data_IF_085573082353
#
_entry.id   IF_085573082353
#
_cell.length_a   1.000
_cell.length_b   1.000
_cell.length_c   1.000
_cell.angle_alpha   90.00
_cell.angle_beta   90.00
_cell.angle_gamma   90.00
#
_symmetry.space_group_name_H-M   'P 1'
#
loop_
_entity.id
_entity.type
_entity.pdbx_description
1 polymer ?
#
# COMPACT_ATOMS: atom_id res chain seq x y z
N UNK A 1 -23.80 -7.37 17.65
CA UNK A 1 -24.43 -8.14 16.42
C UNK A 1 -24.19 -7.22 15.37
N UNK A 2 -24.01 -5.77 15.53
CA UNK A 2 -23.64 -5.04 13.86
C UNK A 2 -22.18 -5.22 13.42
N UNK A 3 -21.65 -5.71 14.19
CA UNK A 3 -20.07 -6.13 13.62
C UNK A 3 -19.95 -6.83 12.83
N UNK A 4 -20.81 -8.12 13.06
CA UNK A 4 -20.79 -9.58 12.47
C UNK A 4 -22.14 -9.14 11.48
N UNK A 5 -23.00 -8.34 11.40
CA UNK A 5 -23.67 -8.01 10.56
C UNK A 5 -22.42 -7.31 9.29
N UNK A 6 -22.06 -6.74 9.64
CA UNK A 6 -20.99 -5.89 8.99
C UNK A 6 -19.72 -7.23 8.14
N UNK A 7 -19.08 -7.64 9.19
CA UNK A 7 -18.87 -9.27 8.44
C UNK A 7 -19.27 -9.44 7.39
N UNK A 8 -20.68 -10.12 7.51
CA UNK A 8 -21.14 -11.10 7.40
C UNK A 8 -21.64 -9.92 5.41
N UNK A 9 -22.25 -8.72 5.35
CA UNK A 9 -22.53 -7.83 4.62
C UNK A 9 -21.37 -8.18 3.46
N UNK A 10 -19.80 -7.58 4.15
CA UNK A 10 -18.65 -7.42 3.52
C UNK A 10 -18.21 -8.76 2.21
N UNK A 11 -18.75 -10.09 3.13
CA UNK A 11 -18.27 -11.66 2.62
C UNK A 11 -19.34 -11.50 1.48
N UNK A 12 -20.33 -11.01 1.63
CA UNK A 12 -21.30 -10.88 0.56
C UNK A 12 -21.18 -10.23 -0.59
N UNK A 13 -21.00 -9.02 -0.26
CA UNK A 13 -20.52 -8.21 -1.44
C UNK A 13 -19.19 -8.43 -2.31
N UNK A 14 -18.30 -8.52 -1.49
CA UNK A 14 -16.93 -9.42 -1.60
C UNK A 14 -17.29 -10.58 -2.72
N UNK A 15 -17.96 -11.69 -2.30
CA UNK A 15 -18.57 -12.81 -3.16
C UNK A 15 -19.17 -12.53 -4.49
N UNK A 16 -20.21 -11.69 -4.35
CA UNK A 16 -20.98 -11.28 -5.31
C UNK A 16 -19.94 -10.41 -6.47
N UNK A 17 -19.10 -9.42 -6.02
CA UNK A 17 -18.13 -9.04 -7.27
C UNK A 17 -17.28 -10.03 -7.44
N UNK A 18 -16.53 -10.54 -6.71
CA UNK A 18 -15.75 -11.58 -7.32
C UNK A 18 -16.38 -12.58 -8.18
N UNK A 19 -17.86 -13.18 -8.06
CA UNK A 19 -18.91 -14.10 -8.89
C UNK A 19 -18.74 -12.87 -10.52
N UNK A 20 -19.04 -11.73 -10.23
CA UNK A 20 -19.31 -11.09 -11.75
C UNK A 20 -17.99 -10.87 -12.20
N UNK A 21 -16.96 -10.69 -11.73
CA UNK A 21 -15.22 -10.83 -12.17
C UNK A 21 -15.24 -12.05 -12.70
N UNK A 22 -15.81 -13.48 -12.63
CA UNK A 22 -15.25 -14.18 -12.83
C UNK A 22 -16.44 -14.75 -13.92
N UNK A 23 -17.50 -14.59 -14.20
CA UNK A 23 -18.23 -14.59 -15.39
C UNK A 23 -17.96 -14.02 -16.52
N UNK A 24 -17.27 -12.55 -16.53
CA UNK A 24 -16.90 -11.56 -17.54
C UNK A 24 -15.21 -12.66 -18.38
N UNK A 25 -15.01 -13.32 -18.00
CA UNK A 25 -13.67 -14.02 -18.29
C UNK A 25 -12.83 -15.56 -18.16
N UNK A 26 -12.98 -15.93 -16.99
CA UNK A 26 -12.49 -17.17 -16.29
C UNK A 26 -13.83 -18.05 -15.58
N UNK A 27 -14.03 -19.27 -16.57
CA UNK A 27 -15.00 -20.10 -15.99
C UNK A 27 -14.05 -20.71 -14.93
N UNK A 28 -15.12 -20.51 -13.43
CA UNK A 28 -14.86 -21.21 -11.82
C UNK A 28 -14.83 -22.90 -12.48
N UNK A 29 -13.82 -22.80 -12.76
CA UNK A 29 -13.03 -24.97 -12.48
C UNK A 29 -13.54 -25.33 -11.10
N UNK A 30 -14.46 -26.58 -11.45
CA UNK A 30 -14.35 -27.95 -10.20
C UNK A 30 -12.86 -27.30 -9.55
N UNK A 31 -11.53 -27.18 -9.85
CA UNK A 31 -10.65 -27.73 -9.37
C UNK A 31 -10.10 -26.54 -8.60
N UNK A 32 -10.56 -24.83 -8.81
CA UNK A 32 -10.68 -23.86 -8.64
C UNK A 32 -11.44 -23.96 -7.36
N UNK A 33 -12.67 -24.23 -7.23
CA UNK A 33 -13.60 -24.68 -6.35
C UNK A 33 -13.12 -25.33 -5.03
N UNK A 34 -12.49 -26.82 -5.42
CA UNK A 34 -11.77 -27.69 -4.90
C UNK A 34 -10.66 -26.98 -3.98
N UNK A 35 -9.91 -26.10 -4.61
CA UNK A 35 -8.40 -25.75 -3.56
C UNK A 35 -9.08 -24.48 -2.90
N UNK A 36 -10.45 -23.59 -3.16
CA UNK A 36 -11.13 -22.61 -2.51
C UNK A 36 -11.39 -23.63 -1.16
N UNK A 37 -12.29 -24.73 -0.98
CA UNK A 37 -12.46 -25.39 -0.12
C UNK A 37 -11.79 -26.23 0.89
N UNK A 38 -10.44 -26.38 0.13
CA UNK A 38 -9.31 -26.92 0.97
C UNK A 38 -8.54 -25.71 1.74
N UNK A 39 -8.27 -24.50 1.02
CA UNK A 39 -8.05 -23.51 2.06
C UNK A 39 -8.60 -23.08 3.08
N UNK A 40 -9.75 -23.29 3.01
CA UNK A 40 -10.99 -23.32 4.35
C UNK A 40 -10.05 -23.92 5.67
N UNK A 41 -9.64 -25.10 5.39
CA UNK A 41 -8.83 -26.13 6.44
C UNK A 41 -7.71 -25.44 7.13
N UNK A 42 -6.64 -24.89 6.05
CA UNK A 42 -5.53 -23.88 6.82
C UNK A 42 -6.40 -22.80 7.54
N UNK A 43 -7.28 -21.84 7.04
CA UNK A 43 -7.89 -21.04 7.32
C UNK A 43 -8.44 -21.06 8.90
N UNK A 44 -9.12 -22.11 8.88
CA UNK A 44 -10.09 -22.44 10.42
C UNK A 44 -9.03 -22.98 11.30
N UNK A 45 -8.11 -23.02 10.93
CA UNK A 45 -6.96 -24.02 11.89
C UNK A 45 -6.17 -22.59 12.53
N UNK A 46 -5.48 -21.55 11.45
CA UNK A 46 -5.81 -20.01 11.79
C UNK A 46 -6.27 -19.63 12.37
N UNK A 47 -7.33 -19.73 12.44
CA UNK A 47 -8.52 -18.79 13.41
C UNK A 47 -8.57 -19.17 15.19
N UNK A 48 -9.01 -20.75 14.83
CA UNK A 48 -8.45 -21.02 16.26
C UNK A 48 -7.45 -20.83 16.87
N UNK A 49 -6.02 -20.42 16.08
CA UNK A 49 -4.84 -20.04 16.89
C UNK A 49 -4.83 -18.44 17.47
N UNK A 50 -5.52 -17.83 15.90
CA UNK A 50 -5.46 -16.09 16.61
C UNK A 50 -6.41 -16.36 17.63
N UNK A 51 -7.88 -16.81 17.95
CA UNK A 51 -8.11 -16.51 19.20
C UNK A 51 -7.59 -17.15 20.86
N UNK A 52 -6.45 -18.16 20.21
CA UNK A 52 -5.97 -18.41 21.63
C UNK A 52 -4.70 -17.39 21.56
N UNK A 53 -4.26 -17.01 20.04
CA UNK A 53 -2.84 -15.83 20.91
C UNK A 53 -3.17 -14.54 19.61
N UNK A 54 -4.47 -13.81 20.28
CA UNK A 54 -4.60 -12.54 19.11
C UNK A 54 -3.79 -11.79 19.09
N UNK A 55 -2.27 -11.61 20.05
CA UNK A 55 -1.28 -10.91 19.94
C UNK A 55 -0.53 -10.94 18.46
N UNK A 56 -1.01 -12.10 18.01
CA UNK A 56 0.03 -12.92 16.75
C UNK A 56 -0.58 -12.02 15.61
N UNK A 57 -1.96 -11.51 14.94
CA UNK A 57 -2.37 -10.72 14.52
C UNK A 57 -1.57 -9.39 13.68
N UNK A 58 -1.49 -8.80 14.69
CA UNK A 58 -0.46 -7.27 14.05
C UNK A 58 0.47 -7.84 13.07
N UNK A 59 1.73 -8.64 14.06
CA UNK A 59 2.78 -9.38 12.98
C UNK A 59 2.76 -9.79 12.26
N UNK A 60 1.94 -10.87 12.11
CA UNK A 60 1.52 -11.68 10.54
C UNK A 60 0.82 -10.89 9.82
N UNK A 61 -0.06 -10.13 9.69
CA UNK A 61 -0.44 -9.00 8.99
C UNK A 61 0.42 -8.40 8.57
N UNK A 62 1.64 -7.60 9.00
CA UNK A 62 2.66 -6.93 8.53
C UNK A 62 3.53 -7.89 7.52
N UNK A 63 3.53 -9.04 7.98
CA UNK A 63 4.24 -10.19 7.33
C UNK A 63 3.77 -10.65 6.24
N UNK A 64 2.61 -10.74 6.43
CA UNK A 64 2.18 -11.26 5.12
C UNK A 64 2.19 -10.23 4.15
N UNK A 65 1.91 -8.97 4.40
CA UNK A 65 1.33 -8.31 3.49
C UNK A 65 2.23 -7.36 2.14
N UNK A 66 3.58 -7.72 2.46
CA UNK A 66 4.20 -7.52 1.33
C UNK A 66 3.99 -8.53 0.14
N UNK A 67 3.93 -9.65 0.43
CA UNK A 67 3.96 -11.07 -0.19
C UNK A 67 3.32 -11.28 -1.54
N UNK A 68 3.52 -11.26 -2.11
CA UNK A 68 2.66 -11.14 -3.91
C UNK A 68 3.27 -12.24 -4.45
N UNK A 69 2.84 -13.50 -3.97
CA UNK A 69 4.02 -14.87 -4.68
C UNK A 69 3.20 -14.94 -6.31
N UNK A 70 4.06 -14.76 -7.06
CA UNK A 70 3.10 -15.34 -8.36
C UNK A 70 3.31 -16.89 -8.89
N UNK A 71 1.60 -17.21 -8.27
CA UNK A 71 1.25 -18.51 -8.62
C UNK A 71 0.76 -18.73 -9.95
N UNK A 72 1.47 -19.06 -10.69
CA UNK A 72 0.52 -19.42 -12.42
C UNK A 72 1.30 -20.91 -12.54
N UNK A 73 -0.40 -21.48 -12.35
CA UNK A 73 -0.79 -22.70 -13.17
C UNK A 73 -1.52 -22.84 -14.55
N UNK A 74 -0.54 -22.78 -15.94
CA UNK A 74 -1.40 -22.93 -17.13
C UNK A 74 -0.46 -23.68 -17.66
N UNK A 75 -0.79 -23.65 -19.65
CA UNK A 75 0.37 -24.35 -20.10
C UNK A 75 1.62 -24.35 -20.49
N UNK A 76 2.02 -23.31 -20.05
CA UNK A 76 3.65 -22.71 -20.14
C UNK A 76 4.22 -23.24 -19.49
N UNK A 77 4.18 -24.00 -18.25
CA UNK A 77 4.73 -24.77 -17.28
C UNK A 77 4.77 -23.44 -15.77
N UNK A 78 4.05 -22.38 -16.05
CA UNK A 78 3.80 -21.34 -15.04
C UNK A 78 2.44 -21.46 -14.27
N UNK A 79 1.94 -21.70 -13.24
CA UNK A 79 0.89 -22.14 -12.80
C UNK A 79 -0.02 -20.83 -12.15
N UNK A 80 -0.54 -20.12 -13.14
CA UNK A 80 -2.19 -18.85 -12.76
C UNK A 80 -3.27 -20.00 -12.17
N UNK A 81 -3.20 -19.39 -10.77
CA UNK A 81 -4.38 -19.01 -10.24
C UNK A 81 -4.88 -17.94 -10.39
N UNK A 82 -5.84 -17.86 -11.75
CA UNK A 82 -6.26 -16.64 -11.93
C UNK A 82 -7.18 -16.84 -11.54
N UNK A 83 -8.41 -16.18 -10.12
CA UNK A 83 -9.63 -16.25 -10.62
C UNK A 83 -10.04 -14.83 -10.97
N UNK A 84 -9.05 -13.72 -11.46
CA UNK A 84 -9.44 -12.67 -11.84
C UNK A 84 -8.82 -12.36 -13.36
N UNK A 85 -8.81 -12.07 -14.34
CA UNK A 85 -8.56 -11.70 -15.23
C UNK A 85 -7.04 -10.88 -15.67
N UNK A 86 -7.11 -10.52 -14.13
CA UNK A 86 -5.78 -9.23 -13.97
C UNK A 86 -5.05 -10.26 -12.74
N UNK A 87 -4.74 -11.48 -12.76
CA UNK A 87 -4.03 -12.02 -11.94
C UNK A 87 -3.62 -11.53 -10.43
N UNK A 88 -4.62 -10.74 -9.97
CA UNK A 88 -4.43 -9.99 -8.60
C UNK A 88 -4.48 -10.97 -7.30
N UNK A 89 -5.75 -11.44 -7.71
CA UNK A 89 -6.21 -12.15 -5.86
C UNK A 89 -4.79 -12.83 -5.87
N UNK A 90 -4.12 -13.74 -6.61
CA UNK A 90 -2.82 -14.87 -6.68
C UNK A 90 -1.51 -14.00 -5.35
N UNK A 91 -1.58 -13.12 -5.97
CA UNK A 91 -0.55 -11.79 -5.69
C UNK A 91 -0.73 -11.41 -3.68
N UNK A 92 -1.84 -11.59 -3.14
CA UNK A 92 -2.37 -11.20 -1.63
C UNK A 92 -2.46 -12.38 -1.29
N UNK A 93 -2.68 -13.91 -1.51
CA UNK A 93 -2.96 -15.16 -0.97
C UNK A 93 -2.32 -15.17 0.15
N UNK A 94 -1.47 -14.90 0.83
CA UNK A 94 -0.49 -15.06 1.72
C UNK A 94 -1.66 -13.99 2.74
N UNK A 95 -1.68 -12.48 2.62
CA UNK A 95 -2.25 -11.69 3.37
C UNK A 95 -4.00 -11.92 3.41
N UNK A 96 -4.77 -12.32 2.54
CA UNK A 96 -5.98 -12.74 2.45
C UNK A 96 -6.41 -14.02 3.54
N UNK A 97 -5.51 -14.71 3.35
CA UNK A 97 -5.31 -16.25 4.22
C UNK A 97 -5.53 -15.50 5.36
N UNK A 98 -4.46 -15.04 5.94
CA UNK A 98 -4.52 -14.32 7.65
C UNK A 98 -5.60 -13.07 7.56
N UNK A 99 -6.14 -12.38 7.12
CA UNK A 99 -7.18 -11.64 6.97
C UNK A 99 -8.50 -12.64 7.40
N UNK A 100 -8.75 -13.72 6.64
CA UNK A 100 -9.79 -14.48 6.95
C UNK A 100 -9.48 -15.50 8.14
N UNK A 101 -8.41 -15.96 8.44
CA UNK A 101 -8.23 -16.10 9.71
C UNK A 101 -8.76 -15.32 11.12
N UNK A 102 -8.13 -13.98 11.06
CA UNK A 102 -8.49 -12.84 11.72
C UNK A 102 -9.89 -12.34 12.14
N UNK A 103 -10.52 -12.51 10.84
CA UNK A 103 -12.33 -12.03 10.33
C UNK A 103 -13.29 -13.13 10.95
N UNK A 104 -12.49 -14.55 11.09
CA UNK A 104 -13.01 -15.56 11.74
C UNK A 104 -13.21 -15.43 13.40
N UNK A 105 -11.76 -15.16 13.81
CA UNK A 105 -11.60 -15.55 15.30
C UNK A 105 -12.32 -14.03 16.05
N UNK A 106 -12.27 -12.96 15.04
CA UNK A 106 -13.12 -11.57 15.21
C UNK A 106 -14.14 -11.58 15.85
N UNK A 107 -15.08 -12.78 15.00
CA UNK A 107 -16.67 -12.98 14.30
C UNK A 107 -16.94 -14.16 15.57
N UNK A 108 -16.17 -14.94 16.06
CA UNK A 108 -16.24 -16.27 17.20
C UNK A 108 -16.27 -15.13 18.60
N UNK A 109 -15.16 -14.41 18.67
CA UNK A 109 -14.97 -13.48 19.98
C UNK A 109 -16.30 -12.66 19.80
N UNK A 110 -16.80 -12.04 18.90
CA UNK A 110 -18.50 -11.47 19.07
C UNK A 110 -19.26 -12.52 19.31
N UNK A 111 -19.42 -13.41 18.83
CA UNK A 111 -20.34 -14.41 18.91
C UNK A 111 -20.70 -15.02 20.47
N UNK A 112 -19.70 -15.27 21.19
CA UNK A 112 -19.15 -14.96 22.56
C UNK A 112 -19.52 -13.60 23.51
N UNK A 113 -19.95 -12.78 22.97
CA UNK A 113 -20.58 -11.65 23.41
C UNK A 113 -19.74 -10.94 24.43
N UNK A 114 -18.01 -11.11 23.64
CA UNK A 114 -16.95 -10.53 24.14
C UNK A 114 -17.22 -8.61 23.59
N UNK A 115 -16.86 -7.76 24.10
CA UNK A 115 -17.11 -6.53 23.70
C UNK A 115 -16.01 -6.26 23.02
N UNK A 116 -16.63 -5.23 21.62
CA UNK A 116 -15.16 -4.84 20.97
C UNK A 116 -14.77 -3.67 20.80
N UNK A 117 -14.02 -2.85 21.17
CA UNK A 117 -13.34 -1.22 20.54
C UNK A 117 -13.99 -0.99 19.39
N UNK A 118 -14.28 0.49 19.29
CA UNK A 118 -14.93 0.85 18.01
C UNK A 118 -13.40 1.64 17.33
N UNK A 119 -12.91 1.42 16.41
CA UNK A 119 -12.31 1.91 15.55
C UNK A 119 -12.20 3.64 15.63
N UNK A 120 -11.49 4.58 16.30
CA UNK A 120 -11.25 5.59 16.13
C UNK A 120 -11.99 6.33 15.26
N UNK A 121 -12.91 7.23 15.16
CA UNK A 121 -13.98 7.87 14.21
C UNK A 121 -13.00 9.03 13.54
N UNK A 122 -11.76 9.22 13.97
CA UNK A 122 -11.02 9.92 13.32
C UNK A 122 -10.39 9.45 12.06
N UNK A 123 -10.36 7.96 11.83
CA UNK A 123 -9.99 7.19 10.96
C UNK A 123 -10.83 6.66 9.91
N UNK A 124 -12.18 5.88 11.03
CA UNK A 124 -12.85 4.90 10.30
C UNK A 124 -13.84 6.24 9.60
N UNK A 125 -14.54 7.23 10.40
CA UNK A 125 -15.48 7.93 9.15
C UNK A 125 -14.69 8.25 7.74
N UNK A 126 -13.78 8.65 7.66
CA UNK A 126 -13.15 8.89 6.32
C UNK A 126 -13.15 7.85 5.58
N UNK A 127 -12.20 6.87 5.96
CA UNK A 127 -11.86 5.31 5.45
C UNK A 127 -13.67 4.88 4.88
N UNK A 128 -14.66 4.89 5.76
CA UNK A 128 -16.08 4.68 5.20
C UNK A 128 -16.22 5.50 4.48
N UNK A 129 -16.45 6.81 4.19
CA UNK A 129 -16.92 7.80 3.55
C UNK A 129 -16.14 7.06 2.18
N UNK A 130 -15.08 7.24 1.96
CA UNK A 130 -14.05 7.10 0.86
C UNK A 130 -14.33 6.04 0.29
N UNK A 131 -14.58 4.42 1.14
CA UNK A 131 -15.64 3.46 0.69
C UNK A 131 -17.05 3.36 0.05
N UNK A 132 -17.50 4.36 0.23
CA UNK A 132 -18.67 4.41 0.16
C UNK A 132 -18.72 4.86 -1.87
N UNK A 133 -17.91 6.19 -1.18
CA UNK A 133 -18.27 7.13 -2.74
C UNK A 133 -17.31 6.15 -3.68
N UNK A 134 -16.28 5.29 -3.43
CA UNK A 134 -16.08 4.14 -4.32
C UNK A 134 -16.94 3.12 -4.48
N UNK A 135 -17.51 2.26 -3.96
CA UNK A 135 -18.44 1.58 -4.21
C UNK A 135 -19.35 2.62 -5.12
N UNK A 136 -20.51 3.25 -4.70
CA UNK A 136 -21.50 4.09 -5.43
C UNK A 136 -20.62 4.31 -6.66
N UNK A 137 -19.32 4.62 -7.08
CA UNK A 137 -18.94 5.01 -8.17
C UNK A 137 -19.01 3.99 -9.06
N UNK A 138 -19.14 2.89 -8.94
CA UNK A 138 -19.42 1.36 -9.59
C UNK A 138 -20.47 1.46 -10.92
N UNK A 139 -21.63 2.87 -10.16
CA UNK A 139 -23.03 2.55 -10.83
C UNK A 139 -22.77 3.22 -12.36
N UNK A 140 -21.73 4.24 -12.38
CA UNK A 140 -21.07 5.22 -13.41
C UNK A 140 -20.01 4.96 -14.00
N UNK A 141 -18.79 3.92 -13.69
CA UNK A 141 -17.86 3.64 -14.05
C UNK A 141 -17.62 3.48 -15.56
N UNK A 142 -17.01 3.57 -16.43
CA UNK A 142 -16.64 3.69 -17.83
C UNK A 142 -15.46 2.27 -17.92
N UNK A 143 -15.37 1.68 -16.49
CA UNK A 143 -14.52 0.26 -17.07
C UNK A 143 -14.96 -0.35 -15.37
N UNK A 144 -16.31 -1.10 -15.82
CA UNK A 144 -16.53 -1.40 -14.30
C UNK A 144 -15.72 -3.05 -14.11
N UNK A 145 -15.33 -3.86 -14.59
CA UNK A 145 -14.42 -4.92 -14.44
C UNK A 145 -13.01 -4.30 -13.10
N UNK A 146 -12.38 -3.31 -14.12
CA UNK A 146 -11.62 -2.36 -13.26
C UNK A 146 -11.72 -2.19 -12.41
N UNK A 147 -13.03 -1.42 -11.93
CA UNK A 147 -13.65 -0.92 -10.74
C UNK A 147 -13.96 -1.79 -9.74
N UNK A 148 -14.72 -2.97 -10.00
CA UNK A 148 -14.83 -3.89 -9.30
C UNK A 148 -13.36 -4.98 -8.64
N UNK A 149 -12.53 -4.68 -9.66
CA UNK A 149 -11.32 -5.17 -9.34
C UNK A 149 -10.40 -4.59 -7.70
N UNK A 150 -10.32 -3.24 -8.29
CA UNK A 150 -10.19 -2.15 -7.07
C UNK A 150 -10.56 -2.62 -5.67
N UNK A 151 -12.03 -2.60 -5.98
CA UNK A 151 -13.22 -2.70 -5.02
C UNK A 151 -12.69 -4.16 -4.18
N UNK A 152 -13.15 -4.92 -4.91
CA UNK A 152 -13.35 -6.62 -3.98
C UNK A 152 -11.74 -7.26 -3.33
N UNK A 153 -10.70 -6.53 -4.29
CA UNK A 153 -9.23 -7.19 -4.17
C UNK A 153 -8.17 -6.52 -3.09
N UNK A 154 -8.94 -4.89 -3.24
CA UNK A 154 -7.76 -4.45 -2.57
C UNK A 154 -8.87 -3.50 -1.30
N UNK A 155 -9.88 -2.45 -1.75
CA UNK A 155 -10.35 -1.69 -0.26
C UNK A 155 -11.54 -2.29 0.57
N UNK A 156 -12.18 -3.13 -0.12
CA UNK A 156 -12.50 -4.34 0.88
C UNK A 156 -12.03 -5.55 1.73
N UNK A 157 -11.10 -6.20 1.44
CA UNK A 157 -9.96 -6.78 2.16
C UNK A 157 -9.04 -5.85 3.12
N UNK A 158 -8.79 -4.35 2.73
CA UNK A 158 -8.17 -3.87 3.94
C UNK A 158 -9.00 -2.81 4.69
N UNK A 159 -10.10 -2.78 4.14
CA UNK A 159 -11.58 -2.49 5.32
C UNK A 159 -11.79 -3.82 6.81
N UNK A 160 -11.48 -4.71 6.15
CA UNK A 160 -11.16 -5.57 6.68
C UNK A 160 -10.10 -5.89 7.58
N UNK A 161 -8.63 -5.87 7.70
CA UNK A 161 -7.30 -5.44 7.73
C UNK A 161 -7.41 -4.30 8.95
N UNK A 162 -7.94 -3.31 8.00
CA UNK A 162 -8.36 -2.40 9.57
C UNK A 162 -8.87 -2.48 10.83
N UNK A 163 -10.31 -3.70 10.89
CA UNK A 163 -11.45 -3.90 11.36
C UNK A 163 -11.09 -4.64 12.25
N UNK A 164 -9.84 -5.65 11.98
CA UNK A 164 -9.17 -6.68 12.66
C UNK A 164 -7.98 -6.58 13.57
N UNK A 165 -7.06 -5.31 12.72
CA UNK A 165 -5.74 -5.41 13.43
C UNK A 165 -6.02 -4.10 14.71
N UNK A 166 -6.72 -3.30 14.47
CA UNK A 166 -7.28 -2.10 15.20
C UNK A 166 -7.66 -2.51 16.73
N UNK A 167 -8.64 -3.85 16.28
CA UNK A 167 -8.91 -4.62 17.58
C UNK A 167 -7.71 -5.76 18.39
N UNK A 168 -6.85 -5.92 17.97
CA UNK A 168 -5.86 -6.89 18.22
C UNK A 168 -5.12 -6.14 19.34
N UNK A 169 -4.34 -7.13 20.59
CA UNK A 169 -3.79 -6.51 21.54
C UNK A 169 -2.51 -6.11 20.84
N UNK A 170 -2.45 -4.92 21.39
CA UNK A 170 -0.99 -4.19 21.72
C UNK A 170 0.11 -3.79 22.44
N UNK A 171 0.72 -4.99 22.98
CA UNK A 171 1.92 -5.56 24.47
C UNK A 171 2.81 -4.31 23.92
N UNK A 172 3.82 -4.25 25.05
CA UNK A 172 4.41 -3.23 25.24
C UNK A 172 6.01 -3.38 24.00
N UNK A 173 6.15 -4.87 23.70
CA UNK A 173 7.34 -5.19 22.73
C UNK A 173 6.83 -4.75 21.31
N UNK A 174 5.63 -4.51 21.37
CA UNK A 174 4.91 -4.78 19.61
C UNK A 174 5.44 -3.95 18.98
N UNK A 175 5.97 -2.42 19.59
CA UNK A 175 7.00 -1.49 18.58
C UNK A 175 8.18 -1.92 18.10
N UNK A 176 8.86 -2.91 18.89
CA UNK A 176 9.76 -3.06 18.73
C UNK A 176 9.96 -4.67 17.47
N UNK A 177 8.97 -5.46 17.59
CA UNK A 177 8.57 -6.53 17.10
C UNK A 177 7.94 -6.29 15.57
N UNK A 178 7.09 -4.95 15.40
CA UNK A 178 7.17 -4.40 13.82
C UNK A 178 8.22 -3.37 13.52
N UNK A 179 8.84 -3.33 14.16
CA UNK A 179 10.44 -2.70 13.12
C UNK A 179 11.20 -3.90 12.71
N UNK A 180 11.88 -4.91 14.16
CA UNK A 180 12.01 -5.63 13.23
C UNK A 180 11.79 -6.49 12.33
N UNK A 181 10.51 -6.71 12.18
CA UNK A 181 9.51 -7.44 11.27
C UNK A 181 10.10 -6.50 9.90
N UNK A 182 10.01 -5.49 9.82
CA UNK A 182 9.76 -4.57 8.78
C UNK A 182 11.17 -4.47 8.13
N UNK A 183 12.66 -4.42 8.55
CA UNK A 183 14.13 -4.14 8.78
C UNK A 183 14.26 -5.86 7.88
N UNK A 184 13.31 -7.23 8.78
CA UNK A 184 13.69 -8.06 8.20
C UNK A 184 13.46 -8.41 6.71
N UNK A 185 12.31 -8.47 6.83
CA UNK A 185 11.44 -7.98 5.16
C UNK A 185 11.98 -7.17 4.11
N UNK A 186 12.74 -6.02 4.54
CA UNK A 186 13.59 -5.46 3.39
C UNK A 186 14.98 -5.73 3.14
N UNK A 187 15.29 -6.14 4.37
CA UNK A 187 16.64 -7.16 3.74
C UNK A 187 16.88 -8.27 3.30
N UNK A 188 15.54 -9.43 3.76
CA UNK A 188 15.03 -10.58 2.33
C UNK A 188 14.95 -9.91 1.46
N UNK A 189 14.10 -8.51 0.87
CA UNK A 189 14.33 -7.99 -0.36
C UNK A 189 15.27 -7.47 -0.62
N UNK A 190 16.28 -7.02 -0.53
CA UNK A 190 17.32 -5.94 -0.17
C UNK A 190 18.23 -7.17 -1.54
N UNK A 191 18.72 -8.45 -0.17
CA UNK A 191 19.00 -9.70 -0.63
C UNK A 191 18.70 -10.28 -1.99
N UNK A 192 17.44 -10.39 -2.11
CA UNK A 192 17.13 -11.67 -3.46
C UNK A 192 17.36 -10.40 -4.43
N UNK A 193 17.02 -8.83 -4.24
CA UNK A 193 17.11 -7.82 -5.66
C UNK A 193 19.25 -7.83 -6.29
N UNK A 194 19.84 -7.70 -4.82
CA UNK A 194 21.34 -8.45 -4.80
C UNK A 194 21.67 -9.79 -5.77
N UNK A 195 20.68 -10.52 -5.32
CA UNK A 195 21.37 -11.69 -5.91
C UNK A 195 20.81 -11.46 -7.73
N UNK A 196 19.76 -11.42 -7.92
CA UNK A 196 19.33 -10.75 -9.09
C UNK A 196 20.13 -9.68 -9.93
N UNK A 197 21.22 -8.85 -9.66
CA UNK A 197 21.52 -7.93 -9.89
C UNK A 197 23.21 -8.38 -10.29
N UNK A 198 23.48 -9.39 -9.45
CA UNK A 198 24.44 -10.33 -9.85
C UNK A 198 24.80 -11.35 -10.72
N UNK A 199 23.47 -12.02 -11.26
CA UNK A 199 23.19 -12.72 -11.66
C UNK A 199 22.61 -12.90 -12.97
N UNK A 200 21.94 -11.29 -13.52
CA UNK A 200 21.55 -10.56 -14.55
C UNK A 200 20.05 -11.39 -14.53
N UNK A 201 19.65 -12.31 -13.43
CA UNK A 201 18.03 -13.21 -14.01
C UNK A 201 16.80 -12.66 -13.08
N UNK A 202 16.00 -12.23 -13.48
CA UNK A 202 14.71 -11.91 -12.88
C UNK A 202 13.78 -13.30 -12.57
N UNK A 203 13.64 -13.65 -11.06
CA UNK A 203 12.68 -14.73 -10.88
C UNK A 203 11.21 -14.22 -11.09
N UNK A 204 11.02 -13.09 -10.80
CA UNK A 204 9.63 -12.57 -11.03
C UNK A 204 9.69 -11.24 -11.64
N UNK A 205 8.34 -11.03 -13.10
CA UNK A 205 8.78 -9.47 -13.30
C UNK A 205 7.47 -9.38 -14.41
N UNK A 206 7.12 -8.27 -14.82
CA UNK A 206 6.48 -8.01 -16.02
C UNK A 206 7.07 -8.00 -17.19
N UNK A 207 6.43 -8.38 -18.23
CA UNK A 207 6.79 -8.44 -19.93
C UNK A 207 7.32 -6.79 -20.18
N UNK A 208 6.90 -5.51 -19.57
CA UNK A 208 7.14 -4.77 -20.06
C UNK A 208 8.66 -4.43 -18.70
N UNK A 209 9.06 -4.60 -17.84
CA UNK A 209 10.36 -4.50 -17.33
C UNK A 209 11.24 -5.78 -17.65
N UNK A 210 11.30 -6.95 -18.41
CA UNK A 210 12.16 -7.68 -19.40
C UNK A 210 12.14 -7.09 -20.65
N UNK A 211 11.77 -6.38 -21.43
CA UNK A 211 12.02 -5.48 -22.60
C UNK A 211 12.69 -4.34 -22.14
N UNK A 212 11.91 -3.54 -21.00
CA UNK A 212 13.15 -2.49 -20.44
C UNK A 212 14.30 -3.10 -20.43
N UNK A 213 14.48 -4.16 -19.84
CA UNK A 213 16.07 -4.62 -19.20
C UNK A 213 16.97 -4.58 -20.78
N UNK A 214 16.58 -5.56 -21.89
CA UNK A 214 16.49 -6.15 -23.05
C UNK A 214 17.30 -4.46 -23.99
N UNK A 215 16.74 -3.44 -23.25
CA UNK A 215 16.84 -2.12 -24.35
C UNK A 215 17.79 -0.81 -23.44
N UNK A 216 17.99 -1.33 -22.15
CA UNK A 216 18.69 0.11 -21.34
C UNK A 216 19.78 -0.92 -21.00
N UNK A 217 20.62 0.68 -21.07
CA UNK A 217 22.23 0.07 -20.53
C UNK A 217 22.34 -1.01 -19.24
N UNK A 218 21.49 -0.39 -18.19
CA UNK A 218 21.33 -0.98 -17.11
C UNK A 218 20.19 -2.13 -16.82
N UNK A 219 20.47 -2.74 -15.28
CA UNK A 219 19.70 -4.09 -15.43
C UNK A 219 19.21 -3.82 -13.90
N UNK A 220 17.55 -3.71 -14.37
CA UNK A 220 16.48 -3.52 -13.09
C UNK A 220 16.42 -4.81 -12.58
N UNK A 221 16.30 -4.76 -11.07
CA UNK A 221 15.60 -5.95 -10.52
C UNK A 221 14.24 -5.92 -9.95
N UNK A 222 13.57 -6.56 -9.85
CA UNK A 222 12.13 -7.00 -9.12
C UNK A 222 12.39 -6.95 -7.47
N UNK A 223 13.58 -7.74 -6.99
CA UNK A 223 13.49 -8.84 -6.09
C UNK A 223 12.11 -9.73 -6.04
N UNK A 224 11.34 -10.01 -4.71
CA UNK A 224 10.38 -10.81 -5.09
C UNK A 224 9.16 -10.58 -5.49
N UNK A 225 8.91 -9.32 -6.08
CA UNK A 225 8.17 -8.74 -6.80
C UNK A 225 8.07 -8.45 -8.41
N UNK A 226 7.21 -7.54 -9.08
CA UNK A 226 7.19 -7.95 -10.56
C UNK A 226 7.27 -6.85 -11.21
N UNK A 227 7.24 -5.67 -9.78
CA UNK A 227 7.54 -4.03 -10.55
C UNK A 227 8.92 -4.19 -9.71
N UNK A 228 9.88 -3.16 -10.57
CA UNK A 228 11.22 -2.16 -9.35
C UNK A 228 10.59 -1.47 -8.24
N UNK A 229 9.50 -0.31 -8.96
CA UNK A 229 8.99 0.36 -7.95
C UNK A 229 8.57 -0.07 -6.77
N UNK A 230 8.08 -1.01 -6.76
CA UNK A 230 6.90 -1.88 -5.90
C UNK A 230 8.17 -2.24 -5.05
N UNK A 231 9.08 -3.07 -5.68
CA UNK A 231 10.22 -3.49 -4.77
C UNK A 231 11.27 -2.61 -3.86
N UNK A 232 11.58 -1.11 -4.61
CA UNK A 232 12.12 -0.33 -4.00
C UNK A 232 11.13 0.78 -3.15
N UNK A 233 10.15 0.42 -3.52
CA UNK A 233 9.16 1.29 -2.17
C UNK A 233 9.47 0.21 -0.85
N UNK A 234 9.29 -1.00 -0.74
CA UNK A 234 9.24 -2.15 0.60
C UNK A 234 10.33 -2.04 0.92
N UNK A 235 11.82 -1.46 0.39
CA UNK A 235 12.94 -1.59 1.14
C UNK A 235 13.49 -0.07 1.75
N UNK A 236 12.97 1.30 0.82
CA UNK A 236 12.70 2.66 1.90
C UNK A 236 11.68 2.45 3.18
N UNK A 237 10.66 1.36 2.89
CA UNK A 237 9.75 1.32 4.12
C UNK A 237 10.82 0.85 5.56
N UNK A 238 11.47 -0.08 4.95
CA UNK A 238 12.73 -0.97 5.75
C UNK A 238 14.02 0.48 6.31
N UNK A 239 14.38 0.92 5.17
CA UNK A 239 15.37 2.23 5.81
C UNK A 239 14.76 3.38 6.71
N UNK A 240 13.29 3.78 6.35
CA UNK A 240 12.64 4.33 7.23
C UNK A 240 12.65 4.22 8.24
N UNK A 241 12.16 2.84 8.60
CA UNK A 241 12.09 2.02 9.84
C UNK A 241 13.51 2.58 11.01
N UNK A 242 14.71 1.60 9.94
CA UNK A 242 15.83 1.95 10.42
C UNK A 242 16.68 3.26 10.62
N UNK A 243 16.46 4.00 10.32
CA UNK A 243 16.34 6.00 10.07
C UNK A 243 15.79 6.32 11.49
N UNK A 244 15.05 5.59 11.81
CA UNK A 244 14.26 6.18 13.28
C UNK A 244 15.19 5.21 13.77
N UNK A 245 15.22 3.98 13.63
CA UNK A 245 16.30 3.63 15.70
C UNK A 245 17.41 3.81 15.01
N UNK A 246 18.05 4.27 14.31
CA UNK A 246 19.20 5.35 14.20
C UNK A 246 18.87 7.00 15.21
N UNK A 247 17.98 7.51 14.91
CA UNK A 247 17.45 8.64 15.47
C UNK A 247 17.23 8.57 16.88
N UNK A 248 16.22 7.87 17.14
CA UNK A 248 16.29 6.97 18.70
C UNK A 248 17.45 6.37 19.76
N UNK A 249 18.77 6.24 19.10
CA UNK A 249 19.85 5.31 19.54
C UNK A 249 19.24 3.95 19.47
N UNK A 250 18.71 3.71 19.21
CA UNK A 250 18.10 2.06 19.29
C UNK A 250 18.95 0.92 19.08
N UNK A 251 19.92 1.48 18.01
CA UNK A 251 20.68 0.80 17.27
C UNK A 251 22.37 0.62 16.88
N UNK A 252 23.61 0.12 17.56
CA UNK A 252 24.73 0.45 16.99
C UNK A 252 25.01 1.34 16.42
N UNK A 253 25.79 2.07 16.26
CA UNK A 253 25.57 3.01 14.72
C UNK A 253 26.81 2.40 13.42
N UNK A 254 27.72 1.22 13.92
CA UNK A 254 28.39 0.41 12.99
C UNK A 254 27.38 -0.38 12.46
N UNK A 255 26.32 -1.81 12.90
CA UNK A 255 25.84 -2.03 12.56
C UNK A 255 24.73 -1.00 11.93
N UNK A 256 24.21 -0.31 12.07
CA UNK A 256 22.59 0.59 11.28
C UNK A 256 23.75 0.89 9.92
N UNK A 257 24.91 1.37 9.88
CA UNK A 257 25.83 1.93 8.89
C UNK A 257 26.15 0.24 7.49
N UNK A 258 26.32 -0.55 8.53
CA UNK A 258 26.52 -1.60 7.33
C UNK A 258 25.06 -1.94 6.52
N UNK A 259 23.72 -1.90 7.66
CA UNK A 259 22.71 -2.65 6.98
C UNK A 259 21.53 -1.63 6.62
N UNK A 260 22.24 -0.03 6.52
CA UNK A 260 21.82 0.77 5.72
C UNK A 260 22.64 1.05 4.33
N UNK A 261 23.59 0.92 4.23
CA UNK A 261 24.43 0.36 3.42
C UNK A 261 24.09 -0.65 2.17
N UNK A 262 23.50 -1.72 3.02
CA UNK A 262 22.94 -2.97 2.50
C UNK A 262 21.91 -3.07 1.83
N UNK A 263 21.08 -1.96 2.73
CA UNK A 263 19.23 -1.91 1.78
C UNK A 263 19.39 -0.38 0.79
N UNK A 264 20.55 0.12 0.73
CA UNK A 264 20.66 1.28 0.10
C UNK A 264 21.19 0.54 -1.49
N UNK A 265 22.06 -0.31 -1.46
CA UNK A 265 22.73 -1.31 -2.07
C UNK A 265 21.50 -1.90 -3.12
N UNK A 266 20.78 -2.26 -2.18
CA UNK A 266 19.75 -3.21 -2.92
C UNK A 266 18.64 -2.36 -3.52
N UNK A 267 18.27 -0.92 -3.04
CA UNK A 267 17.33 -0.16 -3.23
C UNK A 267 18.24 0.39 -4.86
N UNK A 268 19.19 0.57 -5.05
CA UNK A 268 20.09 1.61 -6.16
C UNK A 268 19.87 0.67 -7.41
N UNK A 269 19.90 -0.58 -7.25
CA UNK A 269 19.39 -1.49 -8.04
C UNK A 269 18.15 -1.72 -8.73
N UNK A 270 16.90 -1.35 -8.04
CA UNK A 270 15.97 -1.13 -8.58
C UNK A 270 15.71 0.18 -9.46
N UNK A 271 16.59 0.88 -9.60
CA UNK A 271 16.44 2.35 -10.66
C UNK A 271 14.96 3.09 -10.72
N UNK A 272 14.10 2.92 -9.63
CA UNK A 272 13.60 3.46 -8.86
C UNK A 272 13.29 4.76 -8.66
N UNK A 273 12.90 5.80 -9.61
CA UNK A 273 13.27 7.42 -8.85
C UNK A 273 12.09 7.57 -8.04
N UNK A 274 11.11 6.74 -7.77
CA UNK A 274 9.95 7.37 -6.84
C UNK A 274 10.46 7.00 -5.48
N UNK A 275 11.10 5.86 -5.40
CA UNK A 275 11.45 5.27 -3.82
C UNK A 275 12.37 5.95 -3.83
N UNK A 276 13.53 6.52 -4.38
CA UNK A 276 14.63 7.46 -4.15
C UNK A 276 14.47 8.74 -3.57
N UNK A 277 13.51 9.31 -4.49
CA UNK A 277 12.93 10.38 -3.86
C UNK A 277 11.80 10.08 -2.56
N UNK A 278 11.07 9.05 -2.28
CA UNK A 278 10.34 8.84 -0.76
C UNK A 278 11.81 8.96 0.23
N UNK A 279 12.68 8.36 -0.18
CA UNK A 279 13.71 7.61 0.85
C UNK A 279 14.36 9.25 1.29
N UNK A 280 14.31 10.24 0.18
CA UNK A 280 15.44 12.05 0.44
C UNK A 280 14.30 12.35 1.48
N UNK A 281 13.04 12.53 0.96
CA UNK A 281 11.86 12.68 1.69
C UNK A 281 11.70 12.28 3.00
N UNK A 282 11.91 11.18 3.90
CA UNK A 282 11.84 10.93 4.86
C UNK A 282 12.82 10.80 5.44
N UNK A 283 14.49 11.26 4.64
CA UNK A 283 15.73 11.38 5.26
C UNK A 283 15.67 12.83 6.11
N UNK A 284 15.18 13.94 5.06
CA UNK A 284 14.57 15.49 5.09
C UNK A 284 14.02 15.91 6.24
N UNK A 285 12.75 15.01 6.63
CA UNK A 285 11.93 15.07 7.21
C UNK A 285 12.79 14.53 8.78
N UNK A 286 13.37 13.77 8.99
CA UNK A 286 13.70 12.80 10.39
C UNK A 286 14.65 13.83 10.97
N UNK A 287 15.59 13.84 9.92
CA UNK A 287 16.40 14.98 10.10
C UNK A 287 16.16 16.40 10.52
N UNK A 288 15.59 16.71 10.55
CA UNK A 288 14.37 17.87 10.95
C UNK A 288 13.57 17.97 12.58
N UNK A 289 13.63 16.48 12.87
CA UNK A 289 13.47 16.00 14.17
C UNK A 289 14.79 15.87 14.88
N UNK A 290 15.85 15.78 14.32
CA UNK A 290 17.15 15.57 15.09
C UNK A 290 17.54 16.84 15.98
N UNK A 291 17.78 16.40 17.01
CA UNK A 291 18.23 17.69 18.42
C UNK A 291 19.60 18.50 18.06
N UNK A 292 20.27 18.34 16.54
CA UNK A 292 21.12 18.81 16.15
C UNK A 292 20.40 20.41 15.12
N UNK A 293 21.27 21.46 15.63
CA UNK A 293 20.68 22.21 14.57
C UNK A 293 21.33 22.74 13.40
N UNK A 294 22.30 22.48 13.13
CA UNK A 294 23.54 22.39 12.18
C UNK A 294 22.54 21.24 11.21
N UNK A 295 22.23 20.18 11.50
CA UNK A 295 21.29 19.02 10.66
C UNK A 295 19.85 19.71 10.02
N UNK A 296 19.71 19.95 11.05
CA UNK A 296 17.96 20.72 10.81
C UNK A 296 18.53 21.71 9.46
N UNK A 297 19.37 22.40 9.98
CA UNK A 297 19.64 23.54 8.60
C UNK A 297 20.00 22.90 7.34
N UNK A 298 20.57 21.89 7.16
CA UNK A 298 21.18 20.99 6.29
C UNK A 298 20.09 20.47 5.76
N UNK A 299 18.98 19.54 6.22
CA UNK A 299 18.01 19.14 5.97
C UNK A 299 17.09 20.15 5.50
N UNK A 300 16.49 21.46 5.52
CA UNK A 300 16.21 22.66 5.39
C UNK A 300 16.59 23.08 3.95
N UNK A 301 17.47 23.54 3.91
CA UNK A 301 18.42 23.30 2.82
C UNK A 301 18.37 22.80 1.38
N UNK A 302 17.90 21.18 2.18
CA UNK A 302 17.94 20.12 1.10
C UNK A 302 16.46 20.10 0.45
N UNK A 303 15.70 20.11 1.83
CA UNK A 303 14.48 20.55 1.29
C UNK A 303 14.02 21.40 0.33
N UNK A 304 14.48 22.44 0.39
CA UNK A 304 14.60 23.83 -0.56
C UNK A 304 14.80 23.34 -1.91
N UNK A 305 15.85 23.26 -2.16
CA UNK A 305 16.65 22.69 -3.15
C UNK A 305 15.73 21.09 -3.61
N UNK A 306 15.20 20.56 -3.17
CA UNK A 306 14.57 19.54 -4.01
C UNK A 306 13.12 20.09 -4.27
N UNK A 307 12.63 21.07 -3.55
CA UNK A 307 11.08 21.45 -4.18
C UNK A 307 11.76 22.44 -5.04
N UNK A 308 12.58 23.52 -5.23
CA UNK A 308 13.00 24.24 -6.40
C UNK A 308 13.50 23.31 -7.60
N UNK A 309 14.30 22.73 -7.46
CA UNK A 309 14.92 21.45 -8.42
C UNK A 309 13.62 20.54 -8.76
N UNK A 310 13.09 20.68 -8.43
CA UNK A 310 11.59 19.42 -8.88
C UNK A 310 10.74 20.54 -10.00
N UNK A 311 10.47 21.74 -9.05
CA UNK A 311 9.79 22.89 -9.93
C UNK A 311 10.55 23.15 -11.03
N UNK A 312 11.77 23.44 -11.31
CA UNK A 312 12.52 23.94 -12.32
C UNK A 312 12.33 22.59 -13.53
N UNK A 313 12.84 21.77 -12.97
CA UNK A 313 12.82 20.23 -13.68
C UNK A 313 10.93 20.11 -14.39
N UNK A 314 10.33 20.62 -13.44
CA UNK A 314 8.97 20.68 -13.96
C UNK A 314 8.60 21.37 -14.65
N UNK A 315 9.14 23.07 -14.72
CA UNK A 315 8.91 24.02 -15.54
C UNK A 315 9.42 23.92 -17.18
N UNK A 316 11.08 23.26 -16.99
CA UNK A 316 11.39 22.87 -18.22
C UNK A 316 10.85 21.10 -18.59
N UNK A 317 10.23 21.13 -18.17
CA UNK A 317 9.99 19.87 -19.20
C UNK A 317 8.61 20.50 -19.68
N UNK A 318 7.82 21.12 -20.11
CA UNK A 318 6.81 21.70 -19.84
C UNK A 318 6.63 22.35 -21.66
N UNK A 319 7.99 22.70 -21.84
CA UNK A 319 8.22 23.26 -23.17
C UNK A 319 8.85 22.12 -23.88
N UNK A 320 9.51 21.33 -24.07
CA UNK A 320 10.59 20.17 -24.37
C UNK A 320 10.15 18.92 -24.87
N UNK A 321 10.51 18.57 -25.68
CA UNK A 321 10.46 16.96 -26.43
C UNK A 321 11.71 15.98 -25.65
N UNK A 322 12.47 16.76 -25.36
CA UNK A 322 13.03 16.58 -24.50
C UNK A 322 12.95 15.70 -22.95
N UNK A 323 12.29 16.43 -22.38
CA UNK A 323 11.53 16.60 -21.37
C UNK A 323 10.66 15.04 -21.45
N UNK A 324 10.13 14.58 -22.83
CA UNK A 324 9.45 13.52 -22.39
C UNK A 324 9.97 12.13 -21.86
N UNK A 325 11.58 12.49 -22.38
CA UNK A 325 12.41 11.25 -22.22
C UNK A 325 12.79 11.18 -20.26
N UNK A 326 12.96 12.71 -19.92
CA UNK A 326 13.60 12.80 -19.00
C UNK A 326 12.43 12.55 -17.76
N UNK A 327 10.65 12.28 -18.05
CA UNK A 327 9.85 12.26 -17.13
C UNK A 327 9.35 10.90 -17.71
N UNK A 328 9.87 10.22 -18.18
CA UNK A 328 9.44 9.01 -19.08
C UNK A 328 7.60 8.78 -19.46
N UNK A 329 7.29 10.04 -19.59
CA UNK A 329 5.72 10.34 -20.43
C UNK A 329 5.08 10.70 -19.32
N UNK A 330 5.83 10.84 -18.20
CA UNK A 330 4.56 11.29 -16.89
C UNK A 330 3.88 12.89 -17.31
N UNK A 331 4.55 14.18 -18.04
CA UNK A 331 4.18 15.21 -17.88
C UNK A 331 2.63 14.78 -18.80
N UNK A 332 2.80 14.20 -19.86
CA UNK A 332 1.90 13.94 -20.30
C UNK A 332 0.60 13.24 -19.77
N UNK A 333 0.78 12.17 -18.94
CA UNK A 333 0.17 11.51 -18.08
C UNK A 333 -0.83 12.24 -17.21
N UNK A 334 0.04 12.93 -16.43
CA UNK A 334 -1.05 13.78 -15.85
C UNK A 334 -1.80 15.26 -16.46
N UNK A 335 -1.17 15.79 -17.74
CA UNK A 335 -2.29 16.82 -18.58
C UNK A 335 -3.32 15.60 -18.84
N UNK A 336 -3.54 15.01 -19.53
CA UNK A 336 -4.42 13.50 -19.70
C UNK A 336 -5.25 13.81 -18.26
N UNK A 337 -4.66 13.23 -17.48
CA UNK A 337 -5.49 12.84 -16.11
C UNK A 337 -6.13 14.20 -16.03
N UNK A 338 -5.54 15.27 -15.82
CA UNK A 338 -6.23 16.75 -15.15
C UNK A 338 -7.54 17.50 -16.51
N UNK A 339 -7.56 16.65 -18.02
CA UNK A 339 -8.65 16.88 -18.48
C UNK A 339 -9.99 15.87 -18.35
N UNK A 340 -9.24 15.07 -17.73
CA UNK A 340 -10.68 14.00 -17.00
C UNK A 340 -11.07 14.42 -15.55
N UNK A 341 -9.93 14.87 -15.04
CA UNK A 341 -10.52 15.85 -13.91
C UNK A 341 -11.73 17.49 -14.07
N UNK A 342 -11.14 18.17 -14.86
CA UNK A 342 -11.78 19.06 -15.40
C UNK A 342 -13.31 18.79 -16.02
N UNK A 343 -13.01 17.53 -16.67
CA UNK A 343 -14.21 17.46 -17.52
C UNK A 343 -15.43 16.56 -16.41
N UNK A 344 -15.32 15.92 -15.00
CA UNK A 344 -16.06 15.64 -14.54
C UNK A 344 -15.69 15.92 -12.70
N UNK A 345 -15.61 17.43 -12.44
CA UNK A 345 -15.07 17.34 -11.33
C UNK A 345 -15.27 17.13 -10.11
N UNK A 346 -17.27 16.88 -10.25
CA UNK A 346 -17.81 16.60 -8.61
C UNK A 346 -17.76 14.98 -8.38
N UNK A 347 -18.23 14.41 -9.39
CA UNK A 347 -18.59 12.50 -9.28
C UNK A 347 -17.47 11.71 -9.80
N UNK A 348 -16.00 12.46 -10.74
CA UNK A 348 -15.13 11.41 -11.50
C UNK A 348 -15.87 11.16 -12.87
N UNK A 349 -15.11 9.86 -12.97
CA UNK A 349 -15.76 8.81 -14.40
C UNK A 349 -15.66 7.98 -13.73
N UNK A 350 -15.70 7.29 -12.34
CA UNK A 350 -15.95 5.84 -11.39
C UNK A 350 -15.19 5.30 -11.23
N UNK A 351 -14.51 4.55 -10.33
CA UNK A 351 -13.77 3.71 -9.94
C UNK A 351 -12.95 3.26 -10.73
N UNK A 352 -11.38 3.16 -11.49
CA UNK A 352 -10.97 2.36 -12.07
C UNK A 352 -10.93 2.79 -13.64
N UNK A 353 -12.27 3.34 -13.67
CA UNK A 353 -12.20 4.62 -15.13
C UNK A 353 -11.15 5.26 -16.39
N UNK A 354 -9.99 5.41 -15.05
CA UNK A 354 -9.12 6.98 -15.08
C UNK A 354 -8.01 6.36 -16.24
N UNK A 355 -7.81 5.58 -17.08
CA UNK A 355 -7.10 4.89 -18.01
C UNK A 355 -7.94 5.09 -19.06
N UNK A 356 -9.26 4.44 -19.20
CA UNK A 356 -9.68 4.80 -20.33
C UNK A 356 -10.52 5.74 -20.47
N UNK A 357 -11.03 6.86 -19.77
CA UNK A 357 -10.98 8.31 -19.45
C UNK A 357 -9.98 8.60 -20.63
N UNK A 358 -8.23 9.03 -20.37
CA UNK A 358 -7.89 9.57 -20.39
C UNK A 358 -7.59 9.02 -22.04
N UNK A 359 -7.61 7.79 -21.78
CA UNK A 359 -7.24 7.38 -23.86
C UNK A 359 -7.88 7.59 -24.25
N UNK A 360 -9.35 7.84 -24.37
CA UNK A 360 -10.32 9.09 -24.57
C UNK A 360 -9.78 10.25 -25.09
N UNK A 361 -9.31 10.76 -24.39
CA UNK A 361 -8.66 12.14 -24.58
C UNK A 361 -7.54 12.24 -25.39
N UNK A 362 -6.96 11.39 -25.33
CA UNK A 362 -5.36 11.78 -26.42
C UNK A 362 -5.81 12.08 -27.98
N UNK A 363 -5.46 12.70 -28.48
CA UNK A 363 -5.46 12.73 -29.89
C UNK A 363 -4.63 12.53 -30.66
N UNK A 364 -3.72 11.60 -30.41
CA UNK A 364 -2.97 11.18 -31.42
C UNK A 364 -4.08 9.69 -32.02
N UNK A 365 -3.66 9.56 -33.50
CA UNK A 365 -3.98 8.54 -34.07
C UNK A 365 -3.17 7.57 -34.47
N UNK A 366 -4.08 6.33 -33.51
CA UNK A 366 -3.10 4.99 -33.48
C UNK A 366 -4.12 5.03 -32.45
N UNK A 367 -4.12 3.27 -31.49
CA UNK A 367 -4.70 2.47 -30.71
C UNK A 367 -4.43 3.28 -29.39
N UNK A 368 -5.79 3.82 -28.49
CA UNK A 368 -5.43 4.78 -27.38
C UNK A 368 -4.73 3.95 -26.69
N UNK A 369 -3.57 4.17 -25.75
CA UNK A 369 -2.67 3.74 -25.03
C UNK A 369 -3.40 3.80 -23.47
N UNK A 370 -3.98 3.02 -22.75
CA UNK A 370 -4.99 2.90 -21.52
C UNK A 370 -3.05 3.73 -20.89
N UNK A 371 -3.08 4.56 -20.36
CA UNK A 371 -2.47 4.81 -18.78
C UNK A 371 -2.73 4.80 -17.46
N UNK A 372 -2.45 4.54 -16.70
CA UNK A 372 -2.37 4.79 -15.16
C UNK A 372 -1.76 6.12 -15.15
N UNK A 373 -2.45 7.40 -14.30
CA UNK A 373 -1.49 8.27 -14.23
C UNK A 373 -0.58 8.66 -13.57
N UNK A 374 0.03 7.41 -12.51
CA UNK A 374 1.20 7.09 -11.64
C UNK A 374 1.15 8.70 -10.46
N UNK A 375 0.31 9.23 -10.45
CA UNK A 375 0.16 10.07 -9.42
C UNK A 375 -1.59 9.65 -8.52
N UNK A 376 -1.77 9.33 -7.56
CA UNK A 376 -2.57 8.81 -6.44
C UNK A 376 -3.58 9.99 -6.21
N UNK A 377 -3.18 11.19 -5.96
CA UNK A 377 -4.43 12.27 -5.21
C UNK A 377 -4.89 12.56 -7.10
N UNK A 378 -4.67 11.88 -8.11
CA UNK A 378 -4.91 12.83 -9.44
C UNK A 378 -5.74 11.73 -9.79
N UNK A 379 -5.12 10.62 -9.62
CA UNK A 379 -6.26 9.40 -9.95
C UNK A 379 -7.48 9.21 -9.26
N UNK A 380 -7.60 9.63 -7.52
CA UNK A 380 -8.50 10.08 -6.92
C UNK A 380 -9.51 10.87 -7.36
N UNK A 381 -8.59 12.04 -7.73
CA UNK A 381 -9.86 13.80 -8.08
C UNK A 381 -10.11 12.60 -9.53
N UNK A 382 -9.45 12.02 -10.62
CA UNK A 382 -9.98 12.01 -11.75
C UNK A 382 -11.33 10.28 -12.15
N UNK A 383 -11.11 9.42 -10.40
CA UNK A 383 -12.10 8.26 -10.93
C UNK A 383 -13.13 9.07 -10.12
N UNK A 384 -12.78 9.81 -8.84
CA UNK A 384 -13.90 9.86 -7.74
C UNK A 384 -14.39 11.55 -7.44
N UNK A 385 -14.44 11.91 -8.11
CA UNK A 385 -14.26 13.88 -8.20
C UNK A 385 -13.84 14.11 -6.98
N UNK A 386 -14.41 15.60 -6.80
CA UNK A 386 -13.79 15.93 -5.62
C UNK A 386 -14.34 15.66 -4.01
N UNK A 387 -15.34 14.57 -4.32
CA UNK A 387 -15.71 13.83 -3.43
C UNK A 387 -15.06 12.82 -2.65
N UNK A 388 -14.58 12.04 -3.90
CA UNK A 388 -13.49 11.03 -3.36
C UNK A 388 -12.03 12.24 -3.06
N UNK A 389 -11.49 12.92 -3.48
CA UNK A 389 -10.62 13.40 -3.06
C UNK A 389 -10.79 14.34 -1.67
N UNK A 390 -11.51 14.88 -1.02
CA UNK A 390 -12.19 15.09 -0.14
C UNK A 390 -11.95 14.50 1.18
N UNK A 391 -12.40 12.71 0.82
CA UNK A 391 -12.80 11.66 1.32
C UNK A 391 -10.82 11.56 1.69
N UNK A 392 -10.33 11.34 0.45
CA UNK A 392 -9.01 10.99 0.66
C UNK A 392 -7.96 11.81 1.96
N UNK A 393 -7.96 13.19 1.47
CA UNK A 393 -7.35 14.22 2.25
C UNK A 393 -8.07 14.39 3.71
N UNK A 394 -9.19 13.72 4.02
CA UNK A 394 -9.82 13.66 5.72
C UNK A 394 -9.30 12.28 6.12
N UNK A 395 -8.53 11.13 5.48
CA UNK A 395 -8.19 9.94 5.59
C UNK A 395 -6.78 10.35 5.76
N UNK A 396 -5.78 11.38 4.93
CA UNK A 396 -4.87 11.21 5.11
C UNK A 396 -4.60 12.49 6.75
N UNK A 397 -5.50 13.20 7.15
CA UNK A 397 -5.38 14.31 8.10
C UNK A 397 -5.94 13.37 9.16
N UNK A 398 -6.81 12.11 8.62
CA UNK A 398 -7.24 11.45 10.00
C UNK A 398 -5.65 10.78 10.61
N UNK A 399 -5.18 10.01 9.88
CA UNK A 399 -3.89 9.65 9.67
C UNK A 399 -2.84 10.06 10.69
N UNK A 400 -2.70 11.39 9.87
CA UNK A 400 -1.95 12.42 10.47
C UNK A 400 -2.34 12.60 11.92
N UNK A 401 -3.36 12.77 12.15
CA UNK A 401 -4.03 13.13 13.82
C UNK A 401 -3.35 12.10 15.05
N UNK A 402 -3.96 11.01 14.31
CA UNK A 402 -4.04 9.81 14.84
C UNK A 402 -2.32 9.12 15.14
N UNK A 403 -1.42 9.04 14.18
CA UNK A 403 0.32 9.28 14.53
C UNK A 403 0.13 10.06 15.37
N UNK A 404 0.08 11.24 15.53
CA UNK A 404 0.63 12.24 15.81
C UNK A 404 -0.11 12.19 17.83
N UNK A 405 -1.18 11.26 17.83
CA UNK A 405 -1.29 10.92 19.00
C UNK A 405 -0.67 10.01 19.34
N UNK A 406 -0.38 8.55 18.87
CA UNK A 406 0.91 7.64 19.13
C UNK A 406 1.98 8.42 19.49
N UNK A 407 2.88 9.15 18.68
CA UNK A 407 3.67 9.49 18.60
C UNK A 407 3.90 10.45 20.12
N UNK A 408 3.05 11.34 20.75
CA UNK A 408 2.67 11.77 22.09
C UNK A 408 2.92 10.48 23.28
N UNK A 409 2.39 9.59 23.07
CA UNK A 409 2.34 8.38 23.94
C UNK A 409 3.62 7.53 23.95
N UNK A 410 3.99 6.78 22.70
CA UNK A 410 5.06 6.13 22.21
C UNK A 410 5.76 6.68 21.26
N UNK A 411 6.78 7.30 21.53
CA UNK A 411 7.87 8.40 20.45
C UNK A 411 8.79 7.31 19.43
N UNK A 412 8.78 6.41 19.73
CA UNK A 412 9.40 5.33 18.19
C UNK A 412 8.76 5.08 17.69
N UNK A 413 6.89 4.36 17.89
CA UNK A 413 6.35 4.28 17.28
C UNK A 413 5.49 5.12 16.19
N UNK A 414 5.17 6.07 17.32
CA UNK A 414 4.40 7.37 16.02
C UNK A 414 5.34 7.30 15.24
N UNK A 415 6.81 7.87 15.29
CA UNK A 415 7.59 8.72 14.34
C UNK A 415 8.02 7.45 13.45
N UNK A 416 7.83 5.71 13.67
CA UNK A 416 8.06 4.88 12.52
C UNK A 416 6.95 5.01 11.74
N UNK A 417 5.72 5.09 12.39
CA UNK A 417 4.36 4.80 11.36
C UNK A 417 4.24 6.73 10.82
N UNK A 418 4.76 7.43 10.95
CA UNK A 418 4.81 8.89 10.19
C UNK A 418 6.26 8.57 9.09
N UNK A 419 7.36 8.15 9.78
CA UNK A 419 8.45 7.78 8.14
C UNK A 419 8.01 7.29 7.13
N UNK A 420 6.88 5.72 7.77
CA UNK A 420 6.71 4.78 6.65
C UNK A 420 5.14 5.36 6.22
N UNK A 421 4.39 6.37 6.65
CA UNK A 421 3.30 6.93 5.86
C UNK A 421 3.49 7.99 5.02
N UNK A 422 4.60 8.46 4.90
CA UNK A 422 5.51 9.75 5.00
C UNK A 422 5.67 8.71 3.25
N UNK A 423 6.59 7.73 3.26
CA UNK A 423 7.70 7.22 2.42
C UNK A 423 6.58 6.65 1.52
N UNK A 424 5.41 5.87 1.62
CA UNK A 424 4.15 5.53 1.21
C UNK A 424 3.50 6.73 -0.03
N UNK A 425 3.06 8.05 0.86
CA UNK A 425 2.58 9.09 0.50
C UNK A 425 3.58 9.54 -1.01
N UNK A 426 4.76 10.31 -0.22
CA UNK A 426 5.66 10.35 -1.61
C UNK A 426 5.49 10.05 -2.69
N UNK A 427 6.08 8.63 -2.42
CA UNK A 427 6.19 7.56 -3.38
C UNK A 427 5.05 7.32 -4.49
N UNK A 428 4.21 7.85 -4.11
CA UNK A 428 2.38 7.48 -4.37
C UNK A 428 2.25 8.65 -5.20
N UNK A 429 3.20 10.03 -5.04
CA UNK A 429 3.10 11.39 -5.83
C UNK A 429 3.85 10.51 -7.17
N UNK A 430 4.34 10.09 -7.41
CA UNK A 430 5.29 9.41 -8.85
C UNK A 430 4.69 8.06 -9.48
N UNK A 431 4.52 7.06 -8.28
CA UNK A 431 3.55 5.93 -8.61
C UNK A 431 2.38 5.32 -7.99
N UNK A 432 1.56 4.93 -8.84
CA UNK A 432 -0.04 4.30 -8.60
C UNK A 432 0.49 3.77 -7.49
N UNK A 433 -1.05 3.78 -6.37
CA UNK A 433 -0.83 2.38 -5.62
C UNK A 433 -0.80 2.65 -4.38
N UNK A 434 -0.88 3.59 -3.65
CA UNK A 434 -1.56 4.17 -2.27
C UNK A 434 -2.81 3.35 -2.06
N UNK A 435 -3.61 3.10 -2.08
CA UNK A 435 -4.76 2.43 -2.08
C UNK A 435 -4.50 0.88 -1.54
N UNK A 436 -4.09 0.63 -2.82
CA UNK A 436 -3.98 -1.17 -3.13
C UNK A 436 -2.45 -1.30 -2.86
N UNK A 437 -1.60 -0.62 -1.43
CA UNK A 437 -0.80 -1.14 -1.16
C UNK A 437 -1.62 -1.33 0.57
N UNK A 438 -1.19 -2.32 1.00
CA UNK A 438 -1.75 -3.45 2.48
C UNK A 438 -0.96 -2.50 3.23
N UNK A 439 0.24 -1.84 3.41
CA UNK A 439 1.11 -1.29 4.35
C UNK A 439 0.29 0.41 4.56
N UNK A 440 -0.34 0.77 3.65
CA UNK A 440 -0.72 2.06 4.18
C UNK A 440 -2.07 1.32 5.11
N UNK A 441 -2.82 0.86 4.89
CA UNK A 441 -4.00 -0.08 5.66
C UNK A 441 -2.99 -0.37 6.83
N UNK A 442 -2.21 -0.85 6.72
CA UNK A 442 -1.62 -1.56 8.37
C UNK A 442 -0.85 -0.56 9.34
N UNK A 443 -0.59 1.03 8.76
CA UNK A 443 -0.65 1.85 9.07
C UNK A 443 -1.37 2.46 10.64
N UNK A 444 -2.56 2.90 9.64
CA UNK A 444 -3.83 3.15 10.17
C UNK A 444 -4.35 2.33 11.17
N UNK A 445 -4.25 1.12 11.04
CA UNK A 445 -4.42 0.07 11.88
C UNK A 445 -3.78 0.02 13.29
N UNK A 446 -2.26 -0.20 13.20
CA UNK A 446 -1.82 -0.45 14.29
C UNK A 446 -1.71 1.04 14.90
N UNK A 447 -1.49 2.24 14.08
CA UNK A 447 -2.00 3.39 15.15
C UNK A 447 -3.30 3.55 16.13
N UNK A 448 -4.25 2.55 15.19
CA UNK A 448 -5.60 2.28 15.99
C UNK A 448 -5.64 1.61 17.10
N UNK A 449 -5.16 0.51 16.91
CA UNK A 449 -4.71 -0.58 17.82
C UNK A 449 -3.99 -0.06 18.86
N UNK A 450 -3.23 0.96 19.35
CA UNK A 450 -2.09 1.30 20.12
C UNK A 450 -3.24 2.70 20.94
N UNK A 451 -3.80 3.13 20.04
CA UNK A 451 -4.44 4.31 20.87
C UNK A 451 -5.57 3.72 21.78
N UNK A 452 -6.20 2.18 20.81
CA UNK A 452 -7.22 1.87 21.72
C UNK A 452 -7.33 0.86 23.08
N UNK A 453 -5.65 0.54 23.19
CA UNK A 453 -5.48 -0.14 23.97
C UNK A 453 -5.27 1.24 25.20
N UNK A 454 -4.33 2.19 25.10
CA UNK A 454 -4.15 3.33 25.98
C UNK A 454 -5.43 3.85 26.85
N UNK A 455 -6.50 3.87 25.66
CA UNK A 455 -7.88 4.29 26.10
C UNK A 455 -8.79 3.73 27.40
N UNK A 456 -8.30 2.83 26.92
CA UNK A 456 -8.94 1.08 27.87
C UNK A 456 -8.04 0.97 29.16
N UNK A 457 -6.79 1.90 28.98
CA UNK A 457 -5.65 1.39 30.18
C UNK A 457 -5.95 2.97 31.10
N UNK A 458 -6.73 3.87 30.78
CA UNK A 458 -7.02 5.22 31.76
C UNK A 458 -8.04 4.95 32.19
N UNK A 459 -8.09 4.39 33.79
CA UNK A 459 -9.43 4.22 34.73
C UNK A 459 -10.18 5.62 34.49
N UNK A 460 -11.47 5.51 34.78
CA UNK A 460 -12.18 6.44 34.88
C UNK A 460 -11.78 7.57 35.96
N UNK A 461 -10.88 8.12 36.16
CA UNK A 461 -10.47 8.88 37.50
C UNK A 461 -10.33 10.25 36.96
N UNK A 462 -11.28 11.04 35.99
CA UNK A 462 -11.13 12.20 35.79
C UNK A 462 -12.79 11.95 34.84
N UNK A 463 -13.49 11.70 35.68
CA UNK A 463 -15.24 12.18 34.93
C UNK A 463 -16.25 13.27 36.34
#
# INVERSE_FOLDING_TARGET
MPLLAGLVLLAVAEGGLVYDLSDHGNRVSATLVALGVAALVPVAIGAALLVRWPVAVTPLVLAAAPFRPPLSFGSEHRFYIGVASAGQLGRLLPLYGVLGATALALGWNALRGRELARVPEVVALPAVAFLVVAALSLLWTDDLPAGENVLAYFLLPFAVLVAVVARAPFPSWMTRALAVIAIVLASVFAMAGLIQAATHKLWFFSPSVEVGNAYSSFFRVTSLFRDPSLYGRHVVLGIAVLLVAVLLRRVHPFVALLLAAFLFAGLWFSYSQSSMVALFAVTIVLAGFAGDRELRAVAAVAAVALVLGGAVAFAASAGDHSARRITSDRSRRVDLTLRVVRAHPLAGVGLGAQPVASAARSKQGGSPTRFVSHTTPLTVAAELGLLGLAAYIALLAGAAALIWRVRRRDHALGLGLAAVLLALFVHSLFYSGFFEDPITWVVLAVASSFCLREDAAEPAAVR
#
